data_IF_234270149823
#
_entry.id   IF_234270149823
#
_cell.length_a   1.000
_cell.length_b   1.000
_cell.length_c   1.000
_cell.angle_alpha   90.00
_cell.angle_beta   90.00
_cell.angle_gamma   90.00
#
_symmetry.space_group_name_H-M   'P 1'
#
loop_
_entity.id
_entity.type
_entity.pdbx_description
1 polymer ?
#
# COMPACT_ATOMS: atom_id res chain seq x y z
N UNK A 1 -59.48 56.99 14.47
CA UNK A 1 -59.09 55.04 14.87
C UNK A 1 -58.03 54.60 14.20
N UNK A 2 -56.84 53.98 15.14
CA UNK A 2 -56.05 53.25 15.18
C UNK A 2 -55.71 51.97 15.08
N UNK A 3 -55.68 51.28 14.22
CA UNK A 3 -55.62 49.22 14.22
C UNK A 3 -55.21 48.83 15.53
N UNK A 4 -56.01 47.89 15.72
CA UNK A 4 -55.78 46.99 16.89
C UNK A 4 -54.49 46.26 16.80
N UNK A 5 -53.42 45.83 17.05
CA UNK A 5 -52.36 45.37 17.66
C UNK A 5 -52.11 44.31 17.53
N UNK A 6 -52.58 42.87 16.95
CA UNK A 6 -52.25 41.36 16.73
C UNK A 6 -50.82 41.10 17.19
N UNK A 7 -50.18 40.87 18.20
CA UNK A 7 -48.88 40.46 18.67
C UNK A 7 -48.91 39.22 18.38
N UNK A 8 -48.55 39.17 17.11
CA UNK A 8 -47.47 37.32 16.75
C UNK A 8 -46.49 37.70 17.71
N UNK A 9 -46.85 36.43 18.61
CA UNK A 9 -45.44 35.90 19.73
C UNK A 9 -44.76 35.03 18.77
N UNK A 10 -43.37 36.08 18.32
CA UNK A 10 -42.01 35.63 17.93
C UNK A 10 -41.19 34.78 18.85
N UNK A 11 -40.91 34.04 18.28
CA UNK A 11 -40.11 32.80 19.07
C UNK A 11 -38.74 32.98 18.82
N UNK A 12 -37.77 33.29 20.05
CA UNK A 12 -36.17 33.54 19.84
C UNK A 12 -35.43 32.35 19.88
N UNK A 13 -34.55 32.38 19.43
CA UNK A 13 -33.37 31.52 18.88
C UNK A 13 -33.57 30.36 20.40
N UNK A 14 -33.40 30.98 21.68
CA UNK A 14 -33.38 30.66 23.11
C UNK A 14 -34.42 30.03 23.01
N UNK A 15 -35.52 30.43 23.02
CA UNK A 15 -36.80 29.44 23.19
C UNK A 15 -36.66 28.55 22.43
N UNK A 16 -36.42 28.48 21.33
CA UNK A 16 -36.35 27.31 20.60
C UNK A 16 -35.03 26.05 21.20
N UNK A 17 -34.30 26.68 21.28
CA UNK A 17 -33.36 25.61 22.23
C UNK A 17 -33.94 25.30 23.28
N UNK A 18 -34.63 25.95 24.19
CA UNK A 18 -35.45 25.05 24.96
C UNK A 18 -36.60 24.53 25.14
N UNK A 19 -37.55 25.09 24.11
CA UNK A 19 -38.64 24.19 23.76
C UNK A 19 -38.54 23.04 23.25
N UNK A 20 -37.52 22.89 22.21
CA UNK A 20 -37.37 21.63 21.51
C UNK A 20 -36.10 20.79 21.86
N UNK A 21 -35.55 21.27 23.34
CA UNK A 21 -34.58 20.36 23.77
C UNK A 21 -33.37 20.30 22.41
N UNK A 22 -32.49 21.01 21.73
CA UNK A 22 -31.41 21.25 20.15
C UNK A 22 -30.55 22.24 20.89
N UNK A 23 -29.10 21.56 20.36
CA UNK A 23 -28.33 23.21 20.22
C UNK A 23 -28.53 23.89 18.99
N UNK A 24 -27.43 24.74 19.10
CA UNK A 24 -27.89 25.95 17.83
C UNK A 24 -27.53 25.30 16.62
N UNK A 25 -26.51 24.43 16.68
CA UNK A 25 -26.13 23.58 15.35
C UNK A 25 -26.76 23.07 14.91
N UNK A 26 -27.71 22.22 15.80
CA UNK A 26 -29.20 21.04 15.19
C UNK A 26 -30.35 22.58 14.92
N UNK A 27 -30.42 23.60 15.39
CA UNK A 27 -31.39 24.43 15.27
C UNK A 27 -31.28 24.69 13.60
N UNK A 28 -29.72 25.18 13.24
CA UNK A 28 -29.37 25.99 12.25
C UNK A 28 -29.45 24.76 10.68
N UNK A 29 -29.25 22.97 11.34
CA UNK A 29 -29.31 22.42 10.72
C UNK A 29 -30.67 21.94 10.36
N UNK A 30 -32.10 21.76 11.01
CA UNK A 30 -33.64 21.78 11.38
C UNK A 30 -34.18 23.12 10.19
N UNK A 31 -33.46 24.52 10.42
CA UNK A 31 -33.95 25.68 9.36
C UNK A 31 -33.34 25.01 8.04
N UNK A 32 -32.22 24.48 7.45
CA UNK A 32 -31.64 24.10 6.38
C UNK A 32 -32.65 23.06 6.24
N UNK A 33 -33.16 21.91 6.73
CA UNK A 33 -34.28 21.31 6.52
C UNK A 33 -35.56 21.29 6.19
N UNK A 34 -35.96 22.18 6.92
CA UNK A 34 -37.38 22.69 6.78
C UNK A 34 -37.33 24.35 5.77
N UNK A 35 -36.31 24.28 5.34
CA UNK A 35 -36.08 25.59 4.33
C UNK A 35 -36.86 26.74 4.91
N UNK A 36 -36.53 27.12 6.20
CA UNK A 36 -37.02 28.14 6.46
C UNK A 36 -35.60 28.62 6.98
N UNK A 37 -35.81 30.30 6.46
CA UNK A 37 -34.45 31.48 6.34
C UNK A 37 -35.20 32.32 7.44
N UNK A 38 -34.01 32.64 8.50
CA UNK A 38 -34.27 32.70 9.69
C UNK A 38 -34.49 34.20 9.55
N UNK A 39 -36.01 35.21 10.41
CA UNK A 39 -35.73 36.26 10.07
C UNK A 39 -35.26 37.44 11.05
N UNK A 40 -34.82 38.69 11.13
CA UNK A 40 -34.52 39.71 11.69
C UNK A 40 -35.02 40.86 11.90
N UNK A 41 -35.44 40.77 13.27
CA UNK A 41 -36.46 42.05 14.21
C UNK A 41 -35.51 43.95 13.70
N UNK A 42 -36.17 44.53 13.83
CA UNK A 42 -35.46 46.08 14.02
C UNK A 42 -34.12 45.92 14.98
N UNK A 43 -34.02 45.25 15.42
CA UNK A 43 -32.48 45.08 16.37
C UNK A 43 -31.45 44.00 16.22
N UNK A 44 -31.75 43.62 14.80
CA UNK A 44 -30.80 42.47 14.36
C UNK A 44 -30.67 41.07 14.96
N UNK A 45 -31.59 41.07 15.90
CA UNK A 45 -32.23 39.48 16.61
C UNK A 45 -33.12 38.70 15.55
N UNK A 46 -32.20 37.96 15.20
CA UNK A 46 -33.16 36.25 14.86
C UNK A 46 -34.40 35.97 15.96
N UNK A 47 -35.60 36.01 15.34
CA UNK A 47 -36.77 35.53 15.88
C UNK A 47 -37.43 34.18 14.57
N UNK A 48 -38.24 33.54 15.11
CA UNK A 48 -39.00 32.87 14.11
C UNK A 48 -40.97 32.36 14.65
N UNK A 49 -41.24 32.23 13.37
CA UNK A 49 -42.61 32.78 13.70
C UNK A 49 -43.83 31.26 14.45
N UNK A 50 -44.46 31.19 14.77
CA UNK A 50 -45.14 30.17 15.54
C UNK A 50 -45.29 28.83 14.73
N UNK A 51 -45.28 28.98 13.39
CA UNK A 51 -45.49 28.51 12.14
C UNK A 51 -44.22 27.69 11.74
N UNK A 52 -42.78 28.69 11.84
CA UNK A 52 -41.40 28.52 11.70
C UNK A 52 -40.80 27.18 12.77
N UNK A 53 -41.88 27.55 14.10
CA UNK A 53 -41.13 27.08 15.09
C UNK A 53 -41.83 25.37 15.05
N UNK A 54 -43.13 25.48 14.74
CA UNK A 54 -43.80 23.99 13.99
C UNK A 54 -43.32 23.11 13.06
N UNK A 55 -42.79 24.40 11.96
CA UNK A 55 -42.25 23.59 11.03
C UNK A 55 -40.91 22.70 11.37
N UNK A 56 -40.04 23.37 12.33
CA UNK A 56 -39.20 22.77 13.32
C UNK A 56 -39.19 21.90 13.88
N UNK A 57 -40.13 21.63 14.64
CA UNK A 57 -40.47 20.66 15.64
C UNK A 57 -40.79 19.68 14.74
N UNK A 58 -41.78 19.92 13.25
CA UNK A 58 -41.98 18.56 12.79
C UNK A 58 -40.39 18.19 12.23
N UNK A 59 -39.73 18.81 11.36
CA UNK A 59 -38.51 18.19 10.95
C UNK A 59 -37.82 17.17 11.94
N UNK A 60 -37.55 18.12 13.07
CA UNK A 60 -36.76 17.05 14.57
C UNK A 60 -37.62 15.85 14.51
N UNK A 61 -39.39 15.46 14.47
CA UNK A 61 -39.75 14.38 14.22
C UNK A 61 -38.75 13.71 13.53
N UNK A 62 -38.90 14.02 12.06
CA UNK A 62 -38.48 13.09 10.57
C UNK A 62 -37.17 13.01 10.73
N UNK A 63 -36.41 13.77 11.24
CA UNK A 63 -34.73 13.49 11.83
C UNK A 63 -34.58 12.09 12.55
N UNK A 64 -34.95 12.25 13.43
CA UNK A 64 -35.35 10.70 14.31
C UNK A 64 -35.74 9.79 13.90
N UNK A 65 -36.29 10.06 12.94
CA UNK A 65 -36.85 8.52 11.67
C UNK A 65 -35.32 8.38 10.64
N UNK A 66 -34.78 9.13 10.78
CA UNK A 66 -33.50 8.91 9.64
C UNK A 66 -32.04 8.91 10.27
N UNK A 67 -32.00 8.54 11.60
CA UNK A 67 -30.88 8.29 11.90
C UNK A 67 -30.75 6.79 12.44
N UNK A 68 -29.47 6.34 12.36
CA UNK A 68 -29.28 4.46 12.43
C UNK A 68 -29.39 5.08 13.70
N UNK A 69 -29.84 3.57 14.39
CA UNK A 69 -29.43 3.60 16.01
C UNK A 69 -27.83 3.64 15.91
N UNK A 70 -27.47 4.06 17.24
CA UNK A 70 -26.21 3.82 17.57
C UNK A 70 -25.43 2.35 17.56
N UNK A 71 -26.33 1.31 17.94
CA UNK A 71 -26.28 -0.02 17.78
C UNK A 71 -26.19 -0.53 16.23
N UNK A 72 -26.41 -0.21 15.45
CA UNK A 72 -26.88 -0.61 14.06
C UNK A 72 -25.30 0.32 13.47
N UNK A 73 -24.66 1.30 13.62
CA UNK A 73 -23.74 1.77 13.61
C UNK A 73 -22.48 0.72 13.99
N UNK A 74 -22.81 0.45 15.16
CA UNK A 74 -21.18 -0.10 15.66
C UNK A 74 -21.44 -1.35 15.42
N UNK A 75 -22.62 -1.94 14.69
CA UNK A 75 -22.11 -3.42 13.47
C UNK A 75 -21.68 -3.08 12.56
N UNK A 76 -21.98 -2.12 11.90
CA UNK A 76 -21.29 -1.89 10.78
C UNK A 76 -19.95 -1.61 11.15
N UNK A 77 -19.36 -1.40 12.08
CA UNK A 77 -17.46 -0.85 11.82
C UNK A 77 -17.26 -1.91 12.70
N UNK A 78 -18.22 -2.67 13.61
CA UNK A 78 -17.14 -4.14 13.56
C UNK A 78 -16.95 -5.09 12.31
N UNK A 79 -17.97 -4.83 11.74
CA UNK A 79 -17.63 -5.65 10.19
C UNK A 79 -16.81 -5.63 9.55
N UNK A 80 -16.56 -4.11 9.64
CA UNK A 80 -15.37 -3.39 8.81
C UNK A 80 -14.22 -3.61 9.29
N UNK A 81 -14.27 -3.92 10.17
CA UNK A 81 -12.86 -4.24 11.39
C UNK A 81 -12.11 -5.67 11.11
N UNK A 82 -13.36 -6.19 11.43
CA UNK A 82 -13.14 -7.61 11.14
C UNK A 82 -12.77 -8.16 9.03
N UNK A 83 -13.23 -7.55 8.49
CA UNK A 83 -12.92 -7.54 6.91
C UNK A 83 -11.43 -6.99 6.80
N UNK A 84 -11.35 -5.70 7.44
CA UNK A 84 -9.48 -5.75 7.36
C UNK A 84 -8.88 -6.69 8.18
N UNK A 85 -8.89 -6.94 9.50
CA UNK A 85 -8.25 -7.88 9.66
C UNK A 85 -7.71 -9.14 8.96
N UNK A 86 -8.78 -9.75 8.35
CA UNK A 86 -8.89 -10.57 7.27
C UNK A 86 -8.03 -10.75 6.04
N UNK A 87 -8.74 -9.20 5.83
CA UNK A 87 -7.40 -8.57 4.65
C UNK A 87 -6.10 -8.34 4.95
N UNK A 88 -5.70 -7.66 6.02
CA UNK A 88 -4.41 -7.90 6.82
C UNK A 88 -3.79 -9.01 6.84
N UNK A 89 -4.45 -10.62 7.60
CA UNK A 89 -3.76 -11.68 7.72
C UNK A 89 -3.66 -12.61 5.99
N UNK A 90 -4.64 -12.09 5.23
CA UNK A 90 -4.45 -12.87 4.10
C UNK A 90 -3.71 -12.10 3.56
N UNK A 91 -2.93 -10.98 3.13
CA UNK A 91 -2.37 -10.06 2.68
C UNK A 91 -0.65 -10.47 3.07
N UNK A 92 -0.59 -10.55 4.47
CA UNK A 92 0.77 -11.14 4.97
C UNK A 92 0.93 -12.24 4.88
N UNK A 93 -0.05 -13.32 4.77
CA UNK A 93 0.48 -14.92 4.68
C UNK A 93 0.63 -14.74 3.31
N UNK A 94 0.30 -14.05 1.51
CA UNK A 94 0.48 -14.57 0.74
C UNK A 94 2.07 -13.83 0.52
N UNK A 95 2.22 -12.87 1.36
CA UNK A 95 3.43 -11.98 0.92
C UNK A 95 4.46 -12.92 1.96
N UNK A 96 4.33 -13.58 2.63
CA UNK A 96 5.55 -14.24 3.29
C UNK A 96 5.46 -15.62 2.55
N UNK A 97 4.42 -16.33 2.26
CA UNK A 97 4.52 -17.23 1.28
C UNK A 97 5.46 -17.17 -0.17
N UNK A 98 4.94 -15.91 -0.69
CA UNK A 98 5.84 -15.28 -1.54
C UNK A 98 7.50 -15.33 -1.68
N UNK A 99 8.15 -14.67 -0.52
CA UNK A 99 8.86 -14.41 -0.02
C UNK A 99 9.72 -15.74 -0.09
N UNK A 100 9.22 -16.48 0.64
CA UNK A 100 9.44 -17.72 0.72
C UNK A 100 9.97 -18.69 -0.15
N UNK A 101 8.83 -18.56 -0.76
CA UNK A 101 9.05 -19.69 -2.27
C UNK A 101 10.12 -18.67 -3.44
N UNK A 102 10.57 -17.36 -3.56
CA UNK A 102 11.85 -16.48 -4.08
C UNK A 102 13.09 -16.88 -3.59
N UNK A 103 13.08 -17.00 -1.76
CA UNK A 103 14.40 -17.62 -0.86
C UNK A 103 14.88 -18.61 -1.42
N UNK A 104 13.48 -19.63 -1.53
CA UNK A 104 14.16 -21.03 -1.79
C UNK A 104 14.66 -21.11 -2.93
N UNK A 105 14.09 -20.71 -4.14
CA UNK A 105 14.21 -20.57 -5.31
C UNK A 105 16.12 -19.42 -5.59
N UNK A 106 15.84 -18.83 -4.84
CA UNK A 106 17.24 -17.97 -4.77
C UNK A 106 18.61 -19.05 -4.68
N UNK A 107 18.54 -19.88 -3.40
CA UNK A 107 19.53 -20.87 -3.13
C UNK A 107 19.72 -21.75 -3.95
N UNK A 108 18.62 -22.52 -4.91
CA UNK A 108 19.00 -23.47 -6.17
C UNK A 108 20.00 -22.81 -6.95
N UNK A 109 19.54 -21.28 -7.16
CA UNK A 109 20.75 -20.98 -8.54
C UNK A 109 22.25 -20.63 -7.34
N UNK A 110 22.20 -20.31 -6.46
CA UNK A 110 23.35 -19.88 -5.39
C UNK A 110 24.32 -21.54 -5.75
N UNK A 111 23.52 -22.41 -5.24
CA UNK A 111 24.09 -24.00 -5.30
C UNK A 111 24.69 -23.83 -6.91
N UNK A 112 23.67 -24.25 -8.02
CA UNK A 112 24.43 -24.38 -9.21
C UNK A 112 25.19 -23.26 -9.69
N UNK A 113 25.53 -21.90 -8.94
CA UNK A 113 26.39 -21.34 -8.70
C UNK A 113 27.92 -21.32 -8.59
N UNK A 114 28.10 -22.09 -7.40
CA UNK A 114 28.85 -22.92 -6.87
C UNK A 114 29.79 -24.03 -7.64
N UNK A 115 28.41 -24.74 -8.36
CA UNK A 115 28.72 -25.72 -8.89
C UNK A 115 29.91 -25.61 -10.43
N UNK A 116 29.02 -24.62 -11.30
CA UNK A 116 29.99 -24.19 -12.20
C UNK A 116 31.03 -23.22 -11.85
N UNK A 117 31.34 -22.49 -10.54
CA UNK A 117 32.19 -21.75 -10.09
C UNK A 117 33.52 -22.92 -10.48
N UNK A 118 32.96 -23.91 -9.44
CA UNK A 118 34.25 -24.97 -9.16
C UNK A 118 34.23 -25.81 -10.11
N UNK A 119 33.51 -26.05 -11.37
CA UNK A 119 33.76 -26.31 -12.59
C UNK A 119 34.85 -25.47 -13.53
N UNK A 120 34.62 -24.13 -13.58
CA UNK A 120 35.07 -22.95 -14.01
C UNK A 120 36.57 -23.37 -13.95
N UNK A 121 37.03 -23.67 -12.32
CA UNK A 121 38.45 -23.65 -12.17
C UNK A 121 39.07 -24.72 -11.85
N UNK A 122 38.59 -25.72 -12.49
CA UNK A 122 39.20 -26.69 -12.18
C UNK A 122 39.67 -26.56 -13.86
N UNK A 123 38.49 -26.71 -15.23
CA UNK A 123 38.91 -26.48 -16.27
C UNK A 123 40.01 -25.04 -16.79
N UNK A 124 40.61 -24.01 -15.69
CA UNK A 124 40.99 -23.27 -15.95
C UNK A 124 43.18 -24.10 -15.19
N UNK A 125 42.32 -24.63 -14.41
CA UNK A 125 43.76 -25.67 -14.31
C UNK A 125 44.39 -26.52 -15.08
N UNK A 126 43.30 -27.68 -15.56
CA UNK A 126 43.34 -28.32 -16.69
C UNK A 126 44.22 -27.37 -17.94
N UNK A 127 43.30 -26.12 -18.40
CA UNK A 127 44.44 -25.68 -19.34
C UNK A 127 45.71 -25.16 -19.53
N UNK A 128 46.11 -24.78 -18.04
CA UNK A 128 47.21 -24.86 -17.31
C UNK A 128 48.17 -25.56 -17.73
N UNK A 129 47.67 -26.70 -16.88
CA UNK A 129 48.47 -28.41 -17.02
C UNK A 129 48.86 -28.20 -18.71
N UNK A 130 47.69 -28.68 -19.59
CA UNK A 130 47.99 -28.74 -21.02
C UNK A 130 48.87 -28.10 -21.37
N UNK A 131 48.79 -26.13 -21.78
CA UNK A 131 49.79 -25.43 -21.69
C UNK A 131 50.71 -25.88 -21.45
N UNK A 132 51.32 -25.77 -20.69
CA UNK A 132 53.30 -26.68 -19.97
C UNK A 132 53.63 -28.19 -20.58
N UNK A 133 52.59 -28.82 -20.97
CA UNK A 133 52.67 -30.37 -21.37
C UNK A 133 53.00 -29.87 -22.86
N UNK A 134 51.93 -29.05 -23.49
CA UNK A 134 52.41 -28.51 -25.01
C UNK A 134 54.03 -28.04 -25.32
N UNK A 135 53.92 -26.93 -24.22
CA UNK A 135 55.59 -26.40 -24.42
C UNK A 135 55.92 -27.50 -24.39
N UNK A 136 56.33 -28.25 -23.79
CA UNK A 136 57.43 -29.32 -23.07
C UNK A 136 57.61 -30.16 -24.36
N UNK A 137 56.57 -30.71 -25.06
CA UNK A 137 56.75 -31.81 -26.17
C UNK A 137 56.98 -30.68 -27.24
N UNK A 138 56.85 -29.35 -28.01
CA UNK A 138 57.21 -28.47 -28.64
C UNK A 138 58.79 -28.16 -28.97
N UNK A 139 59.32 -27.97 -27.60
CA UNK A 139 60.59 -28.12 -27.74
C UNK A 139 61.50 -29.45 -27.26
N UNK A 140 61.06 -30.77 -26.71
CA UNK A 140 61.00 -31.81 -27.38
C UNK A 140 61.48 -32.20 -28.82
N UNK A 141 59.88 -31.84 -29.73
CA UNK A 141 59.96 -32.03 -30.89
C UNK A 141 61.11 -31.04 -31.83
N UNK A 142 61.47 -29.66 -31.13
CA UNK A 142 62.08 -28.52 -31.77
C UNK A 142 63.31 -28.94 -31.46
N UNK A 143 63.72 -30.47 -30.65
CA UNK A 143 64.69 -30.84 -30.58
C UNK A 143 65.31 -31.92 -31.32
N UNK A 144 64.68 -32.25 -32.41
CA UNK A 144 64.65 -32.50 -33.48
C UNK A 144 65.08 -32.16 -34.88
N UNK A 145 66.08 -32.86 -35.61
CA UNK A 145 66.03 -32.51 -37.30
C UNK A 145 65.63 -33.32 -38.30
N UNK A 146 65.28 -32.91 -39.40
CA UNK A 146 65.46 -34.42 -40.34
C UNK A 146 66.65 -35.21 -40.77
N UNK A 147 66.63 -36.23 -41.35
CA UNK A 147 68.49 -36.49 -41.66
C UNK A 147 68.01 -37.27 -42.84
N UNK A 148 67.27 -38.30 -43.37
CA UNK A 148 67.00 -38.78 -44.81
C UNK A 148 65.80 -40.05 -44.91
N UNK A 149 65.28 -40.19 -46.14
CA UNK A 149 64.19 -40.92 -46.14
C UNK A 149 62.85 -40.70 -45.26
N UNK A 150 62.93 -39.65 -44.33
CA UNK A 150 61.66 -39.03 -43.41
C UNK A 150 62.03 -39.77 -41.74
N UNK A 151 62.97 -40.24 -41.36
CA UNK A 151 64.10 -40.44 -40.36
C UNK A 151 64.29 -39.18 -39.96
N UNK A 152 64.40 -38.90 -38.67
CA UNK A 152 64.71 -37.49 -37.71
C UNK A 152 65.89 -38.37 -36.60
N UNK A 153 66.62 -37.24 -35.89
CA UNK A 153 67.63 -37.71 -35.70
C UNK A 153 67.83 -36.59 -34.20
N UNK A 154 68.03 -36.80 -33.10
CA UNK A 154 68.11 -35.72 -32.22
C UNK A 154 68.84 -34.97 -32.52
N UNK A 155 69.00 -33.32 -32.34
CA UNK A 155 70.19 -32.15 -32.19
C UNK A 155 71.14 -32.49 -31.38
N UNK A 156 72.26 -32.92 -31.32
CA UNK A 156 73.32 -32.64 -30.18
C UNK A 156 73.19 -31.26 -30.09
N UNK A 157 72.73 -31.00 -28.45
CA UNK A 157 73.27 -29.88 -27.80
C UNK A 157 74.46 -30.08 -27.61
N UNK A 158 75.65 -29.19 -28.35
CA UNK A 158 76.74 -29.25 -27.41
C UNK A 158 76.98 -29.76 -25.94
N UNK A 159 78.06 -30.75 -26.14
CA UNK A 159 78.45 -31.77 -25.00
C UNK A 159 79.84 -30.80 -25.00
N UNK A 160 79.64 -29.14 -25.13
CA UNK A 160 80.42 -28.33 -24.51
C UNK A 160 81.18 -28.50 -22.93
N UNK A 161 81.80 -29.37 -22.46
CA UNK A 161 82.12 -29.04 -21.19
C UNK A 161 83.00 -27.60 -21.02
#
# INVERSE_FOLDING_TARGET
MPADTGVQKDITPREVRNLLNVDNREIVNLCRHAKITPKKDISGQIYFSKEEFNALKKAKGEVKSTSLTSVEQQTVITNLMTRLDDIEKNITNTVSQTIDEKLDGMDEVVVELIRCKTENETLRQKINELNKENYYLKNALNSYKPFALGLYVKKEEDLLI
#
